data_IF_857448057889
#
_entry.id   IF_857448057889
#
_cell.length_a   1.000
_cell.length_b   1.000
_cell.length_c   1.000
_cell.angle_alpha   90.00
_cell.angle_beta   90.00
_cell.angle_gamma   90.00
#
_symmetry.space_group_name_H-M   'P 1'
#
loop_
_entity.id
_entity.type
_entity.pdbx_description
1 polymer ?
#
# COMPACT_ATOMS: atom_id res chain seq x y z
N UNK A 1 -61.38 -25.21 57.10
CA UNK A 1 -60.01 -24.22 57.70
C UNK A 1 -59.56 -24.49 58.95
N UNK A 2 -58.37 -24.78 58.88
CA UNK A 2 -57.40 -24.60 58.30
C UNK A 2 -56.48 -26.01 58.67
N UNK A 3 -56.11 -26.78 58.38
CA UNK A 3 -54.78 -27.86 58.80
C UNK A 3 -54.28 -28.44 57.47
N UNK A 4 -55.11 -28.71 56.24
CA UNK A 4 -54.50 -28.62 55.29
C UNK A 4 -53.32 -27.79 54.37
N UNK A 5 -54.34 -26.53 54.45
CA UNK A 5 -52.67 -25.46 53.96
C UNK A 5 -51.55 -25.34 54.51
N UNK A 6 -51.34 -25.39 56.32
CA UNK A 6 -50.36 -25.56 56.44
C UNK A 6 -49.63 -26.45 56.07
N UNK A 7 -49.65 -28.12 55.87
CA UNK A 7 -48.93 -28.87 55.71
C UNK A 7 -48.24 -28.46 54.41
N UNK A 8 -49.29 -28.01 53.25
CA UNK A 8 -48.99 -27.97 51.92
C UNK A 8 -47.78 -26.29 51.82
N UNK A 9 -47.82 -25.23 52.73
CA UNK A 9 -47.07 -24.76 52.43
C UNK A 9 -45.52 -24.67 53.47
N UNK A 10 -45.24 -25.55 53.99
CA UNK A 10 -44.27 -26.59 54.94
C UNK A 10 -43.62 -27.28 53.88
N UNK A 11 -43.87 -27.75 53.01
CA UNK A 11 -43.73 -28.98 52.40
C UNK A 11 -42.96 -27.25 51.09
N UNK A 12 -43.48 -26.95 50.53
CA UNK A 12 -42.56 -25.64 49.89
C UNK A 12 -41.40 -24.80 50.21
N UNK A 13 -41.42 -24.72 51.38
CA UNK A 13 -40.37 -24.25 52.30
C UNK A 13 -39.07 -24.98 52.20
N UNK A 14 -39.61 -26.71 52.29
CA UNK A 14 -38.17 -27.57 52.23
C UNK A 14 -37.68 -27.30 51.17
N UNK A 15 -38.32 -27.51 50.14
CA UNK A 15 -37.43 -27.87 48.38
C UNK A 15 -37.15 -26.50 48.18
N UNK A 16 -37.51 -25.45 48.52
CA UNK A 16 -36.92 -24.10 48.34
C UNK A 16 -35.41 -24.00 49.04
N UNK A 17 -34.92 -24.60 50.00
CA UNK A 17 -33.90 -24.81 50.58
C UNK A 17 -32.42 -25.97 49.95
N UNK A 18 -33.51 -26.88 49.47
CA UNK A 18 -32.44 -28.01 48.74
C UNK A 18 -31.80 -27.71 47.64
N UNK A 19 -32.92 -26.68 46.76
CA UNK A 19 -32.57 -25.57 45.32
C UNK A 19 -31.28 -25.01 45.79
N UNK A 20 -31.56 -24.17 46.98
CA UNK A 20 -30.20 -22.92 47.09
C UNK A 20 -29.30 -23.42 47.33
N UNK A 21 -29.09 -24.90 48.45
CA UNK A 21 -27.78 -25.46 48.62
C UNK A 21 -27.34 -26.26 47.21
N UNK A 22 -28.00 -26.62 46.43
CA UNK A 22 -27.44 -27.08 44.92
C UNK A 22 -26.83 -26.25 44.31
N UNK A 23 -26.88 -24.28 44.16
CA UNK A 23 -26.04 -23.97 43.56
C UNK A 23 -25.09 -22.63 44.52
N UNK A 24 -24.83 -23.36 45.98
CA UNK A 24 -23.55 -22.49 46.66
C UNK A 24 -22.34 -23.48 46.84
N UNK A 25 -22.18 -23.81 45.83
CA UNK A 25 -21.18 -25.00 46.22
C UNK A 25 -20.08 -24.87 44.81
N UNK A 26 -19.79 -23.91 44.07
CA UNK A 26 -18.94 -23.79 43.02
C UNK A 26 -17.90 -22.97 43.36
N UNK A 27 -17.40 -22.59 44.64
CA UNK A 27 -16.17 -22.30 44.96
C UNK A 27 -14.87 -23.29 44.94
N UNK A 28 -14.77 -23.76 43.45
CA UNK A 28 -13.91 -24.46 43.09
C UNK A 28 -12.40 -23.98 43.11
N UNK A 29 -11.41 -24.66 44.13
CA UNK A 29 -9.97 -23.52 44.18
C UNK A 29 -9.54 -24.10 42.52
N UNK A 30 -9.67 -22.62 42.38
CA UNK A 30 -8.74 -22.54 40.69
C UNK A 30 -8.18 -23.89 40.18
N UNK A 31 -8.87 -25.32 39.44
CA UNK A 31 -8.18 -25.90 39.20
C UNK A 31 -7.78 -25.05 38.22
N UNK A 32 -5.39 -24.80 38.46
CA UNK A 32 -4.73 -25.11 37.44
C UNK A 32 -4.82 -26.02 36.12
N UNK A 33 -5.04 -25.15 34.98
CA UNK A 33 -5.30 -26.01 33.90
C UNK A 33 -4.11 -25.46 33.09
N UNK A 34 -3.35 -26.52 32.53
CA UNK A 34 -2.53 -26.71 31.76
C UNK A 34 -2.63 -25.94 30.29
N UNK A 35 -2.13 -24.98 29.93
CA UNK A 35 -2.50 -24.80 28.88
C UNK A 35 -1.23 -24.22 27.44
N UNK A 36 -1.93 -24.64 26.15
CA UNK A 36 -1.02 -24.43 25.10
C UNK A 36 -1.45 -23.76 23.92
N UNK A 37 -1.20 -22.48 24.39
CA UNK A 37 -1.29 -21.31 23.22
C UNK A 37 -0.63 -22.05 21.72
N UNK A 38 -1.51 -21.46 20.73
CA UNK A 38 -1.84 -21.70 19.26
C UNK A 38 -1.82 -20.51 18.79
N UNK A 39 -0.99 -19.96 17.92
CA UNK A 39 -1.05 -19.11 17.31
C UNK A 39 -0.66 -19.25 15.69
N UNK A 40 -1.30 -18.75 14.69
CA UNK A 40 -1.22 -19.25 13.39
C UNK A 40 -1.31 -17.96 12.44
N UNK A 41 -0.52 -17.84 11.48
CA UNK A 41 -0.85 -17.07 10.28
C UNK A 41 -0.31 -16.93 8.86
N UNK A 42 -0.87 -16.68 7.95
CA UNK A 42 -0.11 -16.33 6.75
C UNK A 42 -0.33 -14.85 6.13
N UNK A 43 1.18 -14.23 5.39
CA UNK A 43 1.41 -13.22 4.75
C UNK A 43 0.07 -13.43 3.49
N UNK A 44 -0.36 -14.66 3.32
CA UNK A 44 -1.57 -14.64 2.38
C UNK A 44 -2.90 -14.94 2.94
N UNK A 45 -4.14 -14.19 2.39
CA UNK A 45 -5.08 -14.54 2.76
C UNK A 45 -5.50 -15.97 2.91
N UNK A 46 -5.92 -16.59 3.51
CA UNK A 46 -6.95 -17.91 3.32
C UNK A 46 -8.22 -17.80 3.69
N UNK A 47 -8.92 -17.93 2.17
CA UNK A 47 -10.70 -16.93 2.30
C UNK A 47 -11.63 -17.84 3.51
N UNK A 48 -11.55 -19.40 3.05
CA UNK A 48 -11.70 -20.55 3.94
C UNK A 48 -12.38 -19.93 5.25
N UNK A 49 -10.71 -19.43 5.97
CA UNK A 49 -10.89 -19.39 7.24
C UNK A 49 -11.22 -17.99 8.50
N UNK A 50 -12.12 -17.31 7.40
CA UNK A 50 -12.54 -16.07 7.31
C UNK A 50 -13.40 -16.14 8.71
N UNK A 51 -14.08 -16.59 8.62
CA UNK A 51 -15.05 -17.01 9.31
C UNK A 51 -14.62 -17.44 11.22
N UNK A 52 -13.64 -17.99 11.09
CA UNK A 52 -12.63 -18.41 12.26
C UNK A 52 -12.13 -17.72 13.19
N UNK A 53 -11.74 -16.43 12.41
CA UNK A 53 -10.66 -15.17 13.17
C UNK A 53 -11.31 -14.80 14.60
N UNK A 54 -13.28 -14.81 14.29
CA UNK A 54 -13.65 -14.67 15.58
C UNK A 54 -14.04 -15.15 16.60
N UNK A 55 -14.42 -16.63 16.54
CA UNK A 55 -14.77 -17.46 18.11
C UNK A 55 -13.39 -18.36 18.24
N UNK A 56 -12.31 -17.69 17.84
CA UNK A 56 -10.92 -18.55 18.26
C UNK A 56 -10.00 -17.74 19.50
N UNK A 57 -10.39 -16.26 19.88
CA UNK A 57 -9.75 -15.77 20.66
C UNK A 57 -10.45 -15.73 22.27
N UNK A 58 -11.84 -16.26 21.73
CA UNK A 58 -12.90 -16.32 23.24
C UNK A 58 -13.60 -17.17 23.83
N UNK A 59 -12.41 -18.78 23.72
CA UNK A 59 -12.90 -19.79 24.17
C UNK A 59 -11.73 -21.03 23.87
N UNK A 60 -11.35 -21.32 24.96
CA UNK A 60 -10.94 -22.44 24.68
C UNK A 60 -11.25 -23.61 23.30
N UNK A 61 -10.51 -23.97 22.24
CA UNK A 61 -10.57 -24.77 22.10
C UNK A 61 -10.39 -26.41 22.65
N UNK A 62 -11.16 -27.27 21.78
CA UNK A 62 -10.69 -28.60 21.89
C UNK A 62 -10.05 -29.06 20.67
N UNK A 63 -8.86 -30.38 20.88
CA UNK A 63 -7.70 -30.62 19.99
C UNK A 63 -8.34 -30.91 18.68
N UNK A 64 -10.01 -31.47 18.63
CA UNK A 64 -9.95 -32.13 17.25
C UNK A 64 -10.22 -30.96 16.30
N UNK A 65 -10.97 -30.02 16.79
CA UNK A 65 -11.86 -28.96 16.24
C UNK A 65 -10.52 -28.01 15.30
N UNK A 66 -9.33 -27.91 16.79
CA UNK A 66 -8.30 -27.33 16.48
C UNK A 66 -7.56 -27.76 15.29
N UNK A 67 -7.24 -29.06 15.02
CA UNK A 67 -6.55 -30.45 14.51
C UNK A 67 -7.12 -29.96 12.87
N UNK A 68 -8.41 -29.94 12.89
CA UNK A 68 -8.83 -29.99 11.69
C UNK A 68 -8.73 -28.54 11.15
N UNK A 69 -8.96 -27.21 11.73
CA UNK A 69 -8.59 -26.19 11.34
C UNK A 69 -7.58 -25.98 10.37
N UNK A 70 -6.40 -26.58 10.83
CA UNK A 70 -5.17 -26.42 11.25
C UNK A 70 -4.61 -27.56 9.74
N UNK A 71 -5.05 -28.47 9.89
CA UNK A 71 -5.46 -29.50 8.52
C UNK A 71 -5.72 -28.47 7.08
N UNK A 72 -7.06 -27.89 7.45
CA UNK A 72 -7.49 -26.92 6.36
C UNK A 72 -6.99 -25.41 5.93
N UNK A 73 -6.11 -25.10 6.82
CA UNK A 73 -5.29 -24.20 6.77
C UNK A 73 -4.15 -24.26 5.90
N UNK A 74 -3.31 -25.35 6.25
CA UNK A 74 -2.11 -26.49 5.52
C UNK A 74 -2.58 -26.97 4.06
N UNK A 75 -3.96 -27.16 4.28
CA UNK A 75 -4.54 -27.85 2.91
C UNK A 75 -4.47 -27.15 1.78
N UNK A 76 -4.77 -25.34 1.84
CA UNK A 76 -4.57 -24.62 1.20
C UNK A 76 -3.22 -24.23 0.96
N UNK A 77 -2.04 -24.64 1.00
CA UNK A 77 -0.50 -24.36 0.96
C UNK A 77 -0.33 -22.79 0.82
N UNK A 78 -0.39 -22.04 1.84
CA UNK A 78 -0.73 -20.78 2.11
C UNK A 78 0.64 -19.79 2.00
N UNK A 79 1.67 -20.75 1.94
CA UNK A 79 3.05 -19.66 2.10
C UNK A 79 4.21 -20.66 1.13
N UNK A 80 5.20 -19.99 0.72
CA UNK A 80 6.43 -20.91 0.40
C UNK A 80 7.00 -21.05 1.11
N UNK A 81 7.34 -20.20 2.62
CA UNK A 81 7.83 -20.51 3.52
C UNK A 81 7.18 -20.63 4.75
N UNK A 82 6.36 -22.30 5.28
CA UNK A 82 6.29 -21.90 6.48
C UNK A 82 6.96 -22.57 7.57
N UNK A 83 6.92 -21.13 8.36
CA UNK A 83 7.78 -21.29 9.80
C UNK A 83 6.73 -22.03 11.05
N UNK A 84 7.73 -23.12 11.25
CA UNK A 84 6.60 -24.07 12.96
C UNK A 84 8.07 -23.73 14.07
N UNK A 85 6.98 -22.70 14.79
CA UNK A 85 7.61 -22.06 15.91
C UNK A 85 7.63 -23.20 17.32
N UNK A 86 8.03 -23.77 18.08
CA UNK A 86 7.81 -24.35 19.27
C UNK A 86 8.81 -23.27 20.32
N UNK A 87 7.83 -22.75 21.73
CA UNK A 87 7.98 -21.99 22.33
C UNK A 87 7.74 -22.95 24.06
N UNK A 88 8.48 -23.99 24.34
CA UNK A 88 8.03 -24.32 25.56
C UNK A 88 7.60 -23.71 27.38
N UNK A 89 6.87 -23.56 27.04
CA UNK A 89 5.91 -23.08 29.15
C UNK A 89 5.61 -21.79 28.42
N UNK A 90 5.18 -21.20 27.61
CA UNK A 90 4.45 -19.94 26.63
C UNK A 90 2.94 -20.06 27.30
N UNK A 91 2.51 -18.88 28.20
CA UNK A 91 1.43 -18.71 28.31
C UNK A 91 0.35 -17.72 27.85
N UNK A 92 -0.57 -17.93 27.62
CA UNK A 92 -1.28 -16.54 27.73
C UNK A 92 -1.09 -15.12 28.37
N UNK A 93 -0.75 -15.25 29.65
CA UNK A 93 -0.41 -14.25 30.12
C UNK A 93 0.93 -13.47 29.74
N UNK A 94 1.95 -14.07 29.35
CA UNK A 94 3.14 -13.37 28.58
C UNK A 94 2.70 -12.75 27.12
N UNK A 95 1.46 -12.59 26.52
CA UNK A 95 0.75 -11.72 25.84
C UNK A 95 -0.22 -10.82 26.25
N UNK A 96 0.20 -10.40 27.45
CA UNK A 96 -0.24 -8.98 28.16
C UNK A 96 0.48 -7.62 28.25
N UNK A 97 0.13 -6.75 27.66
CA UNK A 97 0.91 -5.65 27.72
C UNK A 97 0.78 -4.76 29.26
N UNK A 98 2.21 -4.51 29.48
CA UNK A 98 2.18 -4.14 31.00
C UNK A 98 2.79 -2.99 30.57
N UNK A 99 3.41 -2.27 31.26
CA UNK A 99 4.29 -0.45 31.02
C UNK A 99 5.73 -1.63 31.04
N UNK A 100 5.76 -2.58 31.60
CA UNK A 100 7.53 -3.41 32.04
C UNK A 100 7.33 -3.98 30.50
N UNK A 101 6.66 -4.35 29.99
CA UNK A 101 6.57 -5.08 28.98
C UNK A 101 5.97 -4.87 27.47
N UNK A 102 6.33 -3.34 27.27
CA UNK A 102 5.45 -2.72 26.28
C UNK A 102 6.49 -3.10 24.95
N UNK A 103 7.63 -3.42 24.88
CA UNK A 103 8.62 -3.46 24.04
C UNK A 103 8.73 -5.37 23.80
N UNK A 104 8.01 -6.16 24.28
CA UNK A 104 8.34 -7.42 24.53
C UNK A 104 7.16 -7.44 23.19
N UNK A 105 7.37 -8.66 22.03
CA UNK A 105 6.48 -8.78 21.08
C UNK A 105 6.00 -7.95 19.76
N UNK A 106 7.67 -6.74 20.05
CA UNK A 106 7.49 -5.87 18.98
C UNK A 106 7.76 -6.76 17.17
N UNK A 107 8.71 -7.40 17.76
CA UNK A 107 8.76 -7.94 15.80
C UNK A 107 7.93 -9.11 16.10
N UNK A 108 7.21 -9.68 16.28
CA UNK A 108 6.19 -10.72 16.79
C UNK A 108 4.99 -10.00 15.69
N UNK A 109 4.42 -9.02 16.39
CA UNK A 109 3.49 -8.07 16.25
C UNK A 109 3.34 -7.06 14.74
N UNK A 110 4.93 -7.09 14.48
CA UNK A 110 5.22 -6.47 13.09
C UNK A 110 5.22 -7.78 11.82
N UNK A 111 5.44 -8.88 12.15
CA UNK A 111 5.10 -9.74 11.69
C UNK A 111 3.24 -10.24 11.17
N UNK A 112 2.96 -10.29 11.59
CA UNK A 112 1.50 -10.40 11.89
C UNK A 112 0.77 -9.27 11.50
N UNK A 113 1.52 -8.30 11.91
CA UNK A 113 0.23 -7.04 11.13
C UNK A 113 -0.07 -6.94 9.17
N UNK A 114 1.17 -7.63 8.58
CA UNK A 114 0.96 -7.79 7.75
C UNK A 114 0.12 -9.27 7.36
N UNK A 115 0.02 -10.02 8.24
CA UNK A 115 -0.43 -10.95 7.83
C UNK A 115 -2.44 -11.22 7.14
N UNK A 116 -2.58 -11.66 6.12
CA UNK A 116 -3.87 -11.71 5.49
C UNK A 116 -5.11 -12.83 5.91
N UNK A 117 -4.44 -13.14 6.64
CA UNK A 117 -5.07 -14.54 7.77
C UNK A 117 -4.29 -14.58 9.16
N UNK A 118 -4.90 -14.68 10.36
CA UNK A 118 -4.38 -14.32 11.97
C UNK A 118 -5.60 -14.95 12.51
N UNK A 119 -5.42 -16.52 13.17
CA UNK A 119 -6.02 -17.45 14.26
C UNK A 119 -5.30 -17.06 15.26
N UNK A 120 -5.29 -16.51 16.57
CA UNK A 120 -4.95 -16.93 17.96
C UNK A 120 -5.69 -17.55 18.86
N UNK A 121 -5.32 -18.88 19.34
CA UNK A 121 -5.92 -19.50 20.38
C UNK A 121 -4.95 -19.42 21.14
N UNK A 122 -5.45 -18.66 22.33
CA UNK A 122 -4.70 -18.59 23.40
C UNK A 122 -4.64 -20.01 24.36
N UNK A 123 -5.75 -20.86 24.30
CA UNK A 123 -5.88 -21.44 25.56
C UNK A 123 -6.54 -22.60 24.63
N UNK A 124 -5.68 -23.35 23.96
CA UNK A 124 -5.98 -25.15 24.05
C UNK A 124 -5.41 -25.86 24.91
N UNK A 125 -6.21 -27.25 25.09
CA UNK A 125 -6.19 -28.57 26.25
C UNK A 125 -4.71 -29.00 25.60
N UNK A 126 -4.27 -28.92 24.44
CA UNK A 126 -3.48 -30.11 24.24
C UNK A 126 -2.14 -29.48 22.99
N UNK A 127 -1.06 -30.09 23.35
CA UNK A 127 0.34 -29.58 22.90
C UNK A 127 0.07 -29.69 21.31
N UNK A 128 0.33 -29.50 20.38
CA UNK A 128 0.13 -29.89 18.61
C UNK A 128 1.57 -30.69 18.61
N UNK A 129 1.94 -31.48 18.27
CA UNK A 129 3.13 -31.90 17.32
C UNK A 129 3.93 -31.51 16.34
N UNK A 130 4.65 -30.74 16.25
CA UNK A 130 5.20 -29.51 15.34
C UNK A 130 6.18 -30.97 14.40
N UNK A 131 6.52 -32.05 14.50
CA UNK A 131 6.77 -32.79 13.60
C UNK A 131 5.77 -33.34 12.51
N UNK A 132 3.95 -33.33 13.36
CA UNK A 132 3.07 -33.84 12.44
C UNK A 132 2.69 -32.92 11.87
N UNK A 133 3.11 -31.98 12.38
CA UNK A 133 2.47 -30.51 11.30
C UNK A 133 3.83 -30.00 10.34
N UNK A 134 4.74 -30.67 10.33
CA UNK A 134 5.91 -30.14 9.21
C UNK A 134 5.49 -31.53 8.28
N UNK A 135 5.23 -32.65 8.77
CA UNK A 135 5.25 -34.24 7.76
C UNK A 135 4.12 -34.17 7.19
N UNK A 136 2.56 -33.17 7.68
CA UNK A 136 1.86 -33.02 6.53
C UNK A 136 1.41 -31.98 5.66
N UNK A 137 2.25 -31.09 5.85
CA UNK A 137 2.69 -29.78 5.23
C UNK A 137 3.76 -30.21 3.94
N UNK A 138 4.37 -31.03 4.23
CA UNK A 138 5.60 -31.94 3.19
C UNK A 138 5.22 -32.61 2.30
N UNK A 139 4.03 -33.69 2.63
CA UNK A 139 3.34 -34.80 2.10
C UNK A 139 2.26 -33.92 0.81
N UNK A 140 1.47 -32.14 1.32
CA UNK A 140 0.61 -31.90 0.43
C UNK A 140 1.34 -30.97 -0.09
N UNK A 141 2.28 -30.30 0.28
CA UNK A 141 2.47 -29.23 -0.47
C UNK A 141 3.99 -29.17 -1.06
N UNK A 142 4.54 -31.02 -1.47
CA UNK A 142 5.85 -30.93 -1.76
C UNK A 142 7.08 -29.98 -1.10
N UNK A 143 6.88 -29.90 0.21
CA UNK A 143 7.70 -29.29 0.82
C UNK A 143 9.17 -29.67 1.43
N UNK A 144 10.42 -29.09 1.26
CA UNK A 144 11.66 -29.53 2.07
C UNK A 144 11.43 -29.23 3.36
N UNK A 145 12.03 -29.95 4.76
CA UNK A 145 12.15 -29.86 5.68
C UNK A 145 13.54 -29.25 6.37
N UNK A 146 13.23 -27.94 6.65
CA UNK A 146 14.73 -27.51 7.52
C UNK A 146 14.41 -27.23 8.92
N UNK A 147 15.71 -27.36 9.45
CA UNK A 147 15.63 -27.67 10.92
C UNK A 147 16.70 -25.93 11.16
N UNK A 148 16.28 -25.44 12.07
CA UNK A 148 16.96 -24.35 12.55
C UNK A 148 17.83 -24.21 13.40
N UNK A 149 18.99 -24.29 13.37
CA UNK A 149 20.23 -24.06 14.33
C UNK A 149 20.36 -23.27 15.42
N UNK A 150 19.68 -23.24 16.52
CA UNK A 150 19.59 -21.99 17.11
C UNK A 150 20.96 -21.67 18.07
N UNK A 151 22.23 -22.74 18.52
CA UNK A 151 23.47 -22.70 18.53
C UNK A 151 24.17 -21.85 18.01
N UNK A 152 23.92 -21.30 16.20
CA UNK A 152 24.50 -21.01 15.68
C UNK A 152 24.08 -19.59 15.55
N UNK A 153 23.20 -18.96 16.54
CA UNK A 153 22.59 -17.93 16.36
C UNK A 153 23.72 -16.75 16.48
N UNK A 154 24.78 -16.56 15.83
CA UNK A 154 25.99 -15.46 16.10
C UNK A 154 25.36 -14.35 14.83
N UNK A 155 26.14 -12.85 14.77
CA UNK A 155 26.15 -12.16 13.61
C UNK A 155 26.36 -12.97 12.59
N UNK A 156 27.30 -13.57 12.71
CA UNK A 156 28.72 -14.46 11.05
C UNK A 156 27.61 -15.74 10.71
N UNK A 157 26.59 -15.64 11.72
CA UNK A 157 26.37 -17.56 11.07
C UNK A 157 24.36 -17.52 11.37
N UNK A 158 24.13 -17.69 9.96
CA UNK A 158 22.58 -17.51 9.92
C UNK A 158 21.86 -19.00 10.92
N UNK A 159 20.62 -18.55 11.50
CA UNK A 159 20.07 -19.68 12.16
C UNK A 159 19.87 -21.01 11.34
N UNK A 160 19.83 -20.56 9.43
CA UNK A 160 19.70 -21.66 8.28
C UNK A 160 20.58 -21.14 7.28
N UNK A 161 20.88 -22.50 6.08
CA UNK A 161 21.64 -22.39 5.21
C UNK A 161 20.98 -20.49 4.36
N UNK A 162 20.89 -19.93 4.14
CA UNK A 162 20.49 -18.86 2.47
C UNK A 162 20.46 -19.80 1.63
N UNK A 163 19.24 -19.75 1.44
CA UNK A 163 18.44 -19.87 -0.37
C UNK A 163 17.65 -18.87 -1.12
N UNK A 164 18.93 -19.56 -2.25
CA UNK A 164 18.75 -18.36 -3.36
C UNK A 164 17.49 -18.95 -4.37
N UNK A 165 16.67 -19.72 -4.02
CA UNK A 165 15.28 -19.98 -4.59
C UNK A 165 14.31 -20.10 -3.81
N UNK A 166 12.88 -19.45 -4.35
CA UNK A 166 11.74 -19.85 -3.97
C UNK A 166 10.73 -21.00 -3.00
N UNK A 167 12.01 -22.75 -3.79
CA UNK A 167 10.87 -23.96 -3.39
C UNK A 167 10.49 -23.58 -1.80
N UNK A 168 9.25 -24.48 -1.90
CA UNK A 168 8.50 -24.69 -0.47
C UNK A 168 9.30 -25.11 0.18
N UNK A 169 9.04 -24.48 1.64
CA UNK A 169 9.79 -25.24 2.86
C UNK A 169 8.92 -25.30 3.78
N UNK A 170 9.46 -25.80 5.14
CA UNK A 170 8.86 -25.87 6.25
C UNK A 170 10.23 -25.79 7.32
N UNK A 171 10.36 -24.77 7.85
CA UNK A 171 11.38 -24.06 8.72
C UNK A 171 10.95 -24.63 10.74
N UNK A 172 11.43 -25.53 10.94
CA UNK A 172 10.98 -25.94 12.37
C UNK A 172 11.94 -25.29 13.05
N UNK A 173 11.67 -24.35 14.52
CA UNK A 173 12.31 -24.17 15.37
C UNK A 173 12.10 -24.34 16.40
N UNK A 174 12.62 -25.01 17.57
CA UNK A 174 12.37 -25.49 18.94
C UNK A 174 13.22 -24.28 19.62
N UNK A 175 13.02 -23.40 20.30
CA UNK A 175 12.90 -22.66 21.09
C UNK A 175 13.17 -23.43 22.36
N UNK A 176 14.32 -22.65 23.40
CA UNK A 176 14.33 -22.83 25.11
C UNK A 176 13.42 -22.79 25.61
N UNK A 177 13.07 -23.34 26.33
CA UNK A 177 12.01 -23.34 27.37
C UNK A 177 12.26 -22.01 28.45
N UNK A 178 11.27 -21.67 28.41
CA UNK A 178 11.21 -20.49 29.43
C UNK A 178 11.34 -20.73 30.90
N UNK A 179 12.43 -19.80 31.74
CA UNK A 179 12.34 -19.51 32.93
C UNK A 179 10.76 -19.40 33.56
N UNK A 180 11.34 -19.59 34.84
CA UNK A 180 10.02 -19.64 36.10
C UNK A 180 10.36 -18.46 36.54
N UNK A 181 11.40 -17.84 36.74
CA UNK A 181 11.69 -16.09 37.45
C UNK A 181 11.33 -15.24 36.12
N UNK A 182 10.56 -14.42 36.90
CA UNK A 182 10.10 -13.41 36.50
C UNK A 182 10.56 -12.63 35.52
N UNK A 183 12.02 -12.24 35.67
CA UNK A 183 12.80 -11.15 34.91
C UNK A 183 13.94 -11.95 33.76
N UNK A 184 13.90 -13.05 34.24
CA UNK A 184 14.37 -14.01 33.33
C UNK A 184 13.90 -14.64 32.03
N UNK A 185 12.66 -15.05 32.04
CA UNK A 185 11.58 -14.94 31.36
C UNK A 185 11.55 -13.90 30.69
N UNK A 186 11.40 -12.39 31.12
CA UNK A 186 11.32 -11.14 30.31
C UNK A 186 11.92 -11.43 29.39
N UNK A 187 13.26 -11.29 29.90
CA UNK A 187 14.58 -11.50 28.66
C UNK A 187 14.53 -12.40 27.52
N UNK A 188 14.40 -13.49 28.35
CA UNK A 188 14.33 -14.91 27.01
C UNK A 188 12.86 -14.81 26.39
N UNK A 189 11.87 -14.24 26.70
CA UNK A 189 11.10 -13.66 25.65
C UNK A 189 10.92 -12.56 24.71
N UNK A 190 12.15 -11.53 25.33
CA UNK A 190 12.25 -10.45 23.94
C UNK A 190 13.58 -10.56 22.86
N UNK A 191 15.05 -11.52 23.80
CA UNK A 191 15.55 -12.54 23.05
C UNK A 191 15.02 -12.97 21.59
N UNK A 192 14.14 -14.24 22.50
CA UNK A 192 13.00 -15.08 21.44
C UNK A 192 12.41 -14.08 20.34
N UNK A 193 11.64 -13.14 20.58
CA UNK A 193 11.06 -12.20 19.63
C UNK A 193 12.61 -11.96 18.40
N UNK A 194 13.45 -11.34 19.27
CA UNK A 194 14.38 -10.91 18.32
C UNK A 194 14.96 -12.47 17.06
N UNK A 195 15.15 -13.48 18.01
CA UNK A 195 15.15 -14.74 16.75
C UNK A 195 14.21 -14.60 16.00
N UNK A 196 12.89 -14.82 16.32
CA UNK A 196 11.84 -14.65 15.20
C UNK A 196 11.77 -13.44 14.15
N UNK A 197 12.83 -11.93 14.58
CA UNK A 197 13.11 -11.25 13.63
C UNK A 197 14.23 -12.20 12.53
N UNK A 198 15.15 -12.47 13.38
CA UNK A 198 16.16 -13.27 12.14
C UNK A 198 16.01 -14.36 11.50
N UNK A 199 14.74 -14.87 11.82
CA UNK A 199 14.07 -16.29 11.31
C UNK A 199 13.33 -15.61 10.24
N UNK A 200 12.54 -14.96 10.06
CA UNK A 200 11.46 -14.56 9.15
C UNK A 200 12.66 -13.20 8.09
N UNK A 201 13.55 -12.77 8.46
CA UNK A 201 14.14 -12.07 7.68
C UNK A 201 14.82 -12.27 6.62
N UNK A 202 15.18 -13.72 7.18
CA UNK A 202 16.57 -14.42 6.27
C UNK A 202 15.62 -15.24 5.17
N UNK A 203 14.14 -14.96 5.15
CA UNK A 203 13.19 -15.97 4.10
C UNK A 203 13.23 -14.84 3.20
N UNK A 204 13.61 -15.58 1.39
CA UNK A 204 13.82 -15.05 0.51
C UNK A 204 12.37 -14.59 0.07
N UNK A 205 11.50 -15.75 0.20
CA UNK A 205 9.99 -14.93 -0.12
C UNK A 205 8.79 -14.32 0.85
N UNK A 206 8.25 -13.48 -0.28
CA UNK A 206 7.71 -12.48 0.34
C UNK A 206 6.40 -13.20 1.33
N UNK A 207 6.31 -14.32 0.83
CA UNK A 207 4.66 -15.22 0.95
C UNK A 207 5.50 -16.14 2.12
N UNK A 208 5.17 -16.03 3.52
CA UNK A 208 5.42 -17.27 4.74
C UNK A 208 4.24 -17.22 5.83
N UNK A 209 4.53 -18.37 5.97
CA UNK A 209 3.29 -18.72 6.79
C UNK A 209 4.05 -18.93 8.38
N UNK A 210 3.33 -18.69 9.08
CA UNK A 210 3.81 -18.61 11.00
C UNK A 210 2.77 -19.59 11.71
N UNK A 211 3.43 -20.52 12.02
CA UNK A 211 2.49 -21.50 13.17
C UNK A 211 3.51 -21.58 14.56
N UNK A 212 2.63 -21.01 15.24
CA UNK A 212 3.43 -20.84 16.36
C UNK A 212 2.78 -21.56 17.99
N UNK A 213 3.39 -22.60 18.42
CA UNK A 213 3.01 -23.49 19.88
C UNK A 213 3.40 -23.39 20.31
N UNK A 214 3.14 -24.31 21.88
CA UNK A 214 3.74 -24.40 22.56
C UNK A 214 3.41 -25.73 23.03
N UNK A 215 4.91 -26.81 23.37
CA UNK A 215 4.94 -28.38 23.26
C UNK A 215 5.05 -28.29 25.27
N UNK A 216 5.13 -27.93 25.97
CA UNK A 216 5.43 -27.81 27.51
C UNK A 216 4.69 -26.35 28.15
N UNK A 217 2.96 -27.06 28.49
CA UNK A 217 2.20 -26.78 29.40
C UNK A 217 2.20 -25.31 30.02
N UNK A 218 1.57 -24.50 30.09
CA UNK A 218 1.93 -23.70 31.31
C UNK A 218 0.71 -23.17 31.61
N UNK A 219 1.01 -23.99 33.35
CA UNK A 219 -0.66 -23.55 34.22
C UNK A 219 -0.63 -21.83 34.27
N UNK A 220 -1.91 -22.09 34.04
CA UNK A 220 -2.76 -20.64 34.54
C UNK A 220 -3.86 -21.07 35.35
N UNK A 221 -3.80 -20.09 36.36
CA UNK A 221 -5.00 -19.61 37.38
C UNK A 221 -6.32 -19.44 36.70
N UNK A 222 -5.97 -18.56 35.59
CA UNK A 222 -7.63 -18.17 35.51
C UNK A 222 -8.30 -18.24 34.02
N UNK A 223 -9.54 -18.53 33.66
CA UNK A 223 -9.68 -18.38 32.61
C UNK A 223 -9.65 -17.37 31.56
N UNK A 224 -9.82 -17.31 30.25
CA UNK A 224 -9.24 -16.30 29.20
C UNK A 224 -9.58 -14.82 30.22
N UNK A 225 -8.87 -14.15 30.54
CA UNK A 225 -9.62 -12.66 30.60
C UNK A 225 -10.41 -11.75 29.30
N UNK A 226 -10.88 -11.13 29.92
CA UNK A 226 -11.76 -10.25 28.57
C UNK A 226 -10.89 -9.85 27.57
N UNK A 227 -10.62 -10.03 26.50
CA UNK A 227 -9.81 -9.74 25.17
C UNK A 227 -9.17 -8.59 24.94
N UNK A 228 -9.31 -7.23 25.62
CA UNK A 228 -9.39 -5.66 26.04
C UNK A 228 -8.01 -5.91 27.13
N UNK A 229 -7.45 -7.53 27.52
CA UNK A 229 -6.23 -7.70 28.52
C UNK A 229 -5.27 -8.01 27.34
N UNK A 230 -5.29 -8.50 26.28
CA UNK A 230 -4.31 -9.20 25.63
C UNK A 230 -4.25 -7.85 24.02
N UNK A 231 -3.91 -6.99 24.48
CA UNK A 231 -3.97 -5.47 23.77
C UNK A 231 -3.05 -5.76 21.84
N UNK A 232 -2.45 -6.29 22.29
CA UNK A 232 -1.01 -6.55 20.80
C UNK A 232 -1.87 -7.62 20.16
N UNK A 233 -2.42 -9.24 20.71
CA UNK A 233 -3.01 -10.05 19.90
C UNK A 233 -4.68 -9.44 19.51
N UNK A 234 -5.41 -8.51 20.31
CA UNK A 234 -6.30 -8.04 19.46
C UNK A 234 -5.82 -7.06 18.72
N UNK A 235 -5.44 -5.97 18.39
CA UNK A 235 -4.64 -5.22 17.42
C UNK A 235 -4.61 -6.16 16.26
N UNK A 236 -4.05 -6.99 15.95
CA UNK A 236 -3.55 -8.35 14.95
C UNK A 236 -5.00 -8.73 14.96
N UNK A 237 -5.83 -9.38 14.87
CA UNK A 237 -6.96 -9.51 14.96
C UNK A 237 -7.46 -8.84 14.01
N UNK A 238 -8.05 -7.36 14.71
CA UNK A 238 -7.80 -5.98 13.88
C UNK A 238 -7.31 -5.97 12.78
N UNK A 239 -6.46 -5.81 12.72
CA UNK A 239 -5.09 -5.43 11.64
C UNK A 239 -5.60 -6.50 10.65
N UNK A 240 -5.88 -7.72 10.53
CA UNK A 240 -5.88 -8.92 10.03
C UNK A 240 -7.43 -8.69 8.96
N UNK A 241 -8.38 -8.11 9.80
CA UNK A 241 -9.77 -8.11 9.34
C UNK A 241 -9.71 -6.66 8.54
N UNK A 242 -9.10 -5.73 8.54
CA UNK A 242 -8.72 -4.62 7.15
C UNK A 242 -8.64 -4.82 5.82
N UNK A 243 -9.00 -4.42 4.82
CA UNK A 243 -8.96 -5.36 3.77
C UNK A 243 -7.44 -4.45 2.78
N UNK A 244 -7.32 -3.64 3.39
CA UNK A 244 -6.18 -2.84 3.12
C UNK A 244 -5.06 -3.47 3.01
N UNK A 245 -4.86 -4.56 4.12
CA UNK A 245 -3.56 -4.97 5.20
C UNK A 245 -4.22 -6.55 4.73
N UNK A 246 -5.39 -7.39 4.04
CA UNK A 246 -5.39 -8.51 3.68
C UNK A 246 -5.44 -8.81 1.99
N UNK A 247 -5.60 -7.83 1.79
CA UNK A 247 -5.10 -7.41 -0.28
C UNK A 247 -3.77 -7.45 -0.09
N UNK A 248 -2.77 -7.08 0.54
CA UNK A 248 -1.35 -6.73 0.61
C UNK A 248 -0.13 -7.23 0.24
N UNK A 249 -0.94 -8.82 0.46
CA UNK A 249 -0.14 -9.58 -0.91
C UNK A 249 -0.58 -9.44 -1.99
N UNK A 250 -1.60 -9.19 -2.54
CA UNK A 250 -1.98 -8.84 -4.13
C UNK A 250 -0.80 -8.01 -4.70
N UNK A 251 -0.29 -7.30 -4.10
CA UNK A 251 0.97 -6.08 -4.64
C UNK A 251 2.11 -7.32 -5.13
N UNK A 252 1.99 -8.40 -4.57
CA UNK A 252 3.32 -9.22 -4.32
C UNK A 252 3.18 -10.27 -4.74
N UNK A 253 1.83 -10.62 -5.20
CA UNK A 253 1.63 -11.94 -6.61
C UNK A 253 2.68 -12.16 -7.78
N UNK A 254 2.87 -10.83 -8.17
CA UNK A 254 3.28 -10.99 -9.55
C UNK A 254 4.59 -11.60 -9.55
N UNK A 255 5.24 -11.38 -8.18
CA UNK A 255 6.69 -12.03 -8.37
C UNK A 255 6.90 -13.35 -7.66
N UNK A 256 5.66 -13.87 -7.47
CA UNK A 256 5.57 -15.56 -7.05
C UNK A 256 4.97 -16.35 -8.60
N UNK A 257 4.26 -15.93 -9.48
CA UNK A 257 3.92 -16.25 -10.94
C UNK A 257 4.74 -16.67 -11.60
N UNK A 258 6.58 -15.94 -11.81
CA UNK A 258 7.69 -16.17 -12.29
C UNK A 258 7.44 -15.44 -13.57
N UNK A 259 6.99 -14.14 -13.15
CA UNK A 259 6.95 -13.78 -14.23
C UNK A 259 8.84 -12.62 -14.60
N UNK A 260 9.33 -13.39 -13.51
CA UNK A 260 10.84 -13.05 -13.81
C UNK A 260 11.14 -13.79 -14.94
N UNK A 261 10.55 -15.23 -15.47
CA UNK A 261 10.86 -15.75 -16.58
C UNK A 261 10.33 -14.97 -18.31
N UNK A 262 9.31 -14.77 -17.87
CA UNK A 262 8.62 -13.86 -18.85
C UNK A 262 8.99 -12.81 -19.10
N UNK A 263 10.50 -12.52 -17.99
CA UNK A 263 11.05 -11.00 -18.07
C UNK A 263 12.53 -11.65 -18.20
N UNK A 264 13.30 -12.79 -18.81
CA UNK A 264 14.17 -12.61 -19.66
C UNK A 264 13.69 -10.95 -20.64
N UNK A 265 13.24 -9.90 -20.08
CA UNK A 265 14.05 -8.82 -19.58
C UNK A 265 14.87 -8.45 -20.63
N UNK A 266 14.42 -7.91 -21.95
CA UNK A 266 14.83 -6.91 -22.67
C UNK A 266 15.45 -6.15 -21.45
N UNK A 267 17.24 -6.26 -21.40
CA UNK A 267 17.83 -5.94 -20.14
C UNK A 267 17.25 -4.32 -20.43
N UNK A 268 16.71 -3.95 -19.39
CA UNK A 268 16.09 -2.43 -18.72
C UNK A 268 17.20 -1.80 -19.33
N UNK A 269 17.65 -0.88 -20.30
CA UNK A 269 18.82 -0.58 -20.91
C UNK A 269 19.05 0.31 -20.18
N UNK A 270 20.58 0.65 -19.90
CA UNK A 270 21.47 1.12 -18.86
C UNK A 270 20.94 2.45 -18.66
N UNK A 271 20.72 2.84 -17.42
CA UNK A 271 19.29 3.97 -16.99
C UNK A 271 19.64 5.49 -18.24
N UNK A 272 21.14 5.53 -19.20
CA UNK A 272 21.28 6.29 -20.14
C UNK A 272 20.87 5.78 -21.46
N UNK A 273 20.47 4.81 -21.07
CA UNK A 273 19.30 3.97 -22.44
C UNK A 273 17.93 4.27 -22.70
N UNK A 274 17.56 3.91 -21.62
CA UNK A 274 16.30 4.55 -21.27
C UNK A 274 16.02 6.20 -21.26
N UNK A 275 16.76 7.02 -20.69
CA UNK A 275 16.76 8.12 -21.23
C UNK A 275 16.98 8.84 -22.85
N UNK A 276 17.74 8.06 -23.38
CA UNK A 276 17.70 8.25 -24.57
C UNK A 276 16.50 7.91 -25.39
N UNK A 277 15.68 6.60 -24.63
CA UNK A 277 14.53 6.30 -25.48
C UNK A 277 13.23 6.93 -25.28
N UNK A 278 13.46 7.74 -23.81
CA UNK A 278 12.24 9.01 -23.29
C UNK A 278 12.30 9.85 -24.42
N UNK A 279 13.50 10.66 -24.66
CA UNK A 279 14.24 11.73 -25.42
C UNK A 279 14.00 11.10 -26.66
N UNK A 280 14.54 10.37 -27.33
CA UNK A 280 13.65 9.64 -29.11
C UNK A 280 12.07 9.80 -29.30
N UNK A 281 11.60 9.22 -27.90
CA UNK A 281 10.11 9.51 -28.07
C UNK A 281 9.50 10.66 -28.06
N UNK A 282 10.12 11.68 -27.37
CA UNK A 282 9.70 13.15 -27.06
C UNK A 282 10.23 13.76 -28.58
N UNK A 283 11.27 13.77 -29.27
CA UNK A 283 11.48 14.00 -30.65
C UNK A 283 10.09 13.21 -31.63
N UNK A 284 9.50 12.31 -31.36
CA UNK A 284 9.36 11.74 -32.51
C UNK A 284 7.66 12.53 -32.26
N UNK A 285 6.95 12.38 -30.65
CA UNK A 285 6.20 13.43 -31.16
C UNK A 285 6.05 14.87 -31.12
N UNK A 286 7.48 15.28 -31.17
CA UNK A 286 7.35 16.96 -31.41
C UNK A 286 7.54 17.08 -33.12
N UNK A 287 7.60 15.99 -33.95
CA UNK A 287 8.04 15.75 -35.21
C UNK A 287 6.78 15.36 -36.41
N UNK A 288 5.77 14.45 -34.94
CA UNK A 288 4.61 14.47 -35.83
C UNK A 288 3.57 15.72 -35.87
N UNK A 289 3.84 15.85 -34.66
CA UNK A 289 3.20 17.27 -34.17
C UNK A 289 3.82 18.23 -34.90
N UNK A 290 4.90 18.55 -35.38
CA UNK A 290 5.41 19.40 -36.73
C UNK A 290 4.64 19.37 -37.95
N UNK A 291 4.59 18.18 -38.20
CA UNK A 291 4.16 17.52 -39.56
C UNK A 291 2.51 17.61 -39.50
N UNK A 292 1.66 17.51 -38.54
CA UNK A 292 -0.19 17.78 -38.71
C UNK A 292 0.33 19.49 -38.62
N UNK A 293 1.03 20.05 -38.35
CA UNK A 293 0.57 21.70 -38.17
C UNK A 293 1.16 22.10 -39.57
N UNK A 294 2.03 21.41 -40.03
CA UNK A 294 2.31 21.76 -41.76
C UNK A 294 1.22 21.32 -42.44
N UNK A 295 0.91 20.16 -42.37
CA UNK A 295 -0.18 19.35 -42.93
C UNK A 295 -1.76 20.66 -43.01
N UNK A 296 -2.07 21.33 -41.62
CA UNK A 296 -3.37 22.04 -41.68
C UNK A 296 -2.90 23.53 -41.77
N UNK A 297 -1.26 23.62 -41.70
CA UNK A 297 -1.14 25.00 -42.90
C UNK A 297 -1.10 25.23 -44.37
N UNK A 298 -0.80 23.67 -45.04
CA UNK A 298 -0.98 23.01 -46.19
C UNK A 298 -2.69 23.80 -46.72
N UNK A 299 -3.23 22.49 -45.68
CA UNK A 299 -4.79 22.73 -46.51
C UNK A 299 -5.49 24.00 -46.15
N UNK A 300 -4.91 25.03 -45.24
CA UNK A 300 -5.04 26.50 -45.36
C UNK A 300 -4.75 27.33 -46.56
N UNK A 301 -3.91 26.98 -47.36
CA UNK A 301 -3.00 27.63 -48.28
C UNK A 301 -4.20 26.69 -49.40
N UNK A 302 -4.22 25.92 -49.94
CA UNK A 302 -4.85 25.03 -50.92
C UNK A 302 -6.61 25.35 -50.86
N UNK A 303 -7.11 26.04 -49.59
CA UNK A 303 -8.46 26.68 -49.36
C UNK A 303 -8.25 28.23 -49.95
N UNK A 304 -6.94 28.59 -49.64
CA UNK A 304 -7.06 30.29 -50.16
C UNK A 304 -6.97 30.35 -51.44
N UNK A 305 -6.10 29.47 -52.09
CA UNK A 305 -5.94 29.26 -53.59
C UNK A 305 -7.30 28.79 -54.61
N UNK A 306 -8.31 28.13 -53.85
CA UNK A 306 -9.47 27.64 -54.50
C UNK A 306 -10.60 28.82 -53.81
N UNK A 307 -10.22 30.11 -52.77
CA UNK A 307 -10.87 31.08 -53.13
C UNK A 307 -10.57 32.22 -54.26
N UNK A 308 -9.35 31.57 -54.49
CA UNK A 308 -8.49 32.86 -55.33
C UNK A 308 -9.07 32.69 -57.31
N UNK A 309 -9.10 31.49 -57.17
CA UNK A 309 -9.69 30.39 -58.44
C UNK A 309 -10.86 30.82 -58.47
N UNK A 310 -11.86 30.85 -57.47
CA UNK A 310 -13.11 31.84 -57.89
C UNK A 310 -13.47 33.16 -58.22
N UNK A 311 -12.23 33.60 -57.60
CA UNK A 311 -12.38 35.12 -57.51
C UNK A 311 -11.95 35.43 -59.09
N UNK A 312 -10.91 34.66 -59.51
CA UNK A 312 -10.79 35.41 -61.37
C UNK A 312 -11.51 34.16 -61.88
N UNK A 313 -12.72 33.88 -62.02
CA UNK A 313 -13.62 33.47 -62.93
C UNK A 313 -13.58 34.61 -64.18
N UNK A 314 -13.76 34.35 -64.93
CA UNK A 314 -13.60 35.14 -66.32
C UNK A 314 -14.95 36.00 -66.24
N UNK A 315 -15.74 35.97 -65.68
CA UNK A 315 -16.96 37.01 -65.84
C UNK A 315 -16.82 37.89 -64.82
N UNK A 316 -16.22 38.22 -63.24
CA UNK A 316 -15.65 38.70 -62.74
C UNK A 316 -14.31 39.78 -63.19
N UNK A 317 -13.19 39.16 -63.96
CA UNK A 317 -12.38 39.98 -64.53
C UNK A 317 -13.42 40.93 -65.56
N UNK A 318 -14.06 40.41 -66.32
CA UNK A 318 -14.96 41.21 -67.22
C UNK A 318 -15.75 42.30 -66.67
N UNK A 319 -15.95 42.25 -65.29
CA UNK A 319 -16.73 43.35 -64.84
C UNK A 319 -15.63 44.31 -64.09
N UNK A 320 -14.69 43.86 -63.70
CA UNK A 320 -13.19 44.83 -63.16
C UNK A 320 -13.11 45.82 -64.54
N UNK A 321 -12.57 45.03 -65.45
CA UNK A 321 -12.56 45.78 -66.67
C UNK A 321 -13.32 46.65 -66.94
N UNK A 322 -14.91 46.81 -67.06
CA UNK A 322 -15.91 47.31 -67.65
C UNK A 322 -16.17 48.67 -66.59
N UNK A 323 -15.86 48.43 -64.97
CA UNK A 323 -15.79 49.17 -64.15
C UNK A 323 -14.59 50.08 -64.31
N UNK A 324 -13.23 49.31 -64.69
CA UNK A 324 -12.55 50.43 -64.84
C UNK A 324 -12.70 51.40 -66.25
N UNK A 325 -13.02 51.01 -67.22
CA UNK A 325 -13.49 51.29 -68.53
C UNK A 325 -14.31 52.34 -67.93
N UNK A 326 -15.60 52.31 -67.31
CA UNK A 326 -16.39 52.84 -66.62
C UNK A 326 -15.72 54.32 -66.39
N UNK A 327 -15.12 53.85 -64.90
CA UNK A 327 -14.88 55.04 -64.59
C UNK A 327 -13.33 55.73 -65.03
N UNK A 328 -12.71 55.27 -66.17
CA UNK A 328 -12.10 55.81 -66.98
C UNK A 328 -12.86 57.15 -67.89
N UNK A 329 -14.15 56.87 -68.39
CA UNK A 329 -14.85 57.47 -69.40
C UNK A 329 -15.38 58.55 -68.42
N UNK A 330 -16.05 58.59 -67.05
CA UNK A 330 -16.41 59.13 -65.90
C UNK A 330 -15.53 60.20 -65.86
N UNK A 331 -14.63 59.91 -65.71
CA UNK A 331 -12.93 60.89 -65.25
C UNK A 331 -12.83 61.37 -66.33
N UNK A 332 -12.17 60.96 -67.87
CA UNK A 332 -12.15 62.33 -69.08
C UNK A 332 -13.73 62.48 -69.88
N UNK A 333 -14.71 62.51 -69.23
CA UNK A 333 -16.16 63.26 -69.16
C UNK A 333 -16.13 64.61 -68.28
N UNK A 334 -15.66 64.07 -67.10
CA UNK A 334 -15.34 64.71 -66.02
C UNK A 334 -14.13 66.11 -66.42
N UNK A 335 -12.89 65.87 -66.67
CA UNK A 335 -11.80 66.38 -67.58
C UNK A 335 -12.29 67.29 -68.44
N UNK A 336 -13.55 66.92 -69.44
CA UNK A 336 -13.85 67.52 -70.84
C UNK A 336 -14.90 68.43 -69.95
N UNK A 337 -15.34 68.31 -69.38
CA UNK A 337 -16.32 69.08 -68.59
C UNK A 337 -15.41 70.36 -67.67
N UNK A 338 -14.61 70.05 -66.73
CA UNK A 338 -13.37 71.08 -66.37
C UNK A 338 -12.98 72.15 -67.21
N UNK A 339 -12.55 71.34 -68.41
CA UNK A 339 -12.05 72.33 -69.70
C UNK A 339 -12.99 73.47 -70.17
N UNK A 340 -14.00 72.69 -70.29
CA UNK A 340 -15.09 73.98 -70.81
C UNK A 340 -15.68 75.10 -69.86
N UNK A 341 -16.06 74.70 -68.49
CA UNK A 341 -15.80 75.49 -67.46
C UNK A 341 -14.53 76.32 -67.04
N UNK A 342 -13.43 75.51 -66.93
CA UNK A 342 -12.06 76.53 -67.71
C UNK A 342 -11.79 77.52 -68.64
N UNK A 343 -12.55 77.01 -69.62
CA UNK A 343 -13.08 77.94 -71.11
C UNK A 343 -13.86 79.22 -70.20
N UNK A 344 -14.57 79.19 -69.51
CA UNK A 344 -15.75 79.54 -69.37
C UNK A 344 -15.25 80.45 -68.13
N UNK A 345 -14.23 80.12 -67.32
CA UNK A 345 -13.52 81.00 -66.35
C UNK A 345 -12.45 82.22 -66.44
N UNK A 346 -11.93 82.31 -68.00
CA UNK A 346 -10.80 82.61 -68.37
C UNK A 346 -11.00 84.00 -68.16
N UNK A 347 -11.54 85.10 -67.06
CA UNK A 347 -11.67 86.37 -66.87
C UNK A 347 -11.40 86.11 -65.09
N UNK A 348 -10.44 85.73 -64.56
CA UNK A 348 -10.25 86.95 -63.59
C UNK A 348 -8.44 86.56 -62.50
N UNK A 349 -7.34 87.31 -62.26
CA UNK A 349 -6.19 87.00 -62.84
C UNK A 349 -5.99 86.83 -60.91
N UNK A 350 -4.98 86.05 -60.61
CA UNK A 350 -3.62 85.62 -60.29
C UNK A 350 -3.21 86.03 -58.62
N UNK A 351 -3.05 85.41 -57.93
CA UNK A 351 -1.73 85.35 -57.09
C UNK A 351 -1.35 84.41 -55.99
N UNK A 352 -0.04 83.98 -56.82
CA UNK A 352 1.34 83.82 -56.02
C UNK A 352 1.90 82.93 -54.91
N UNK A 353 2.44 81.83 -55.14
CA UNK A 353 3.87 80.78 -54.64
C UNK A 353 4.09 81.90 -53.53
N UNK A 354 5.09 80.93 -52.62
CA UNK A 354 6.43 79.81 -53.24
C UNK A 354 6.42 78.08 -51.96
N UNK A 355 6.61 77.32 -52.65
CA UNK A 355 7.94 76.34 -52.67
C UNK A 355 8.74 75.84 -51.46
N UNK A 356 9.01 74.17 -51.52
CA UNK A 356 9.70 74.20 -50.24
C UNK A 356 9.21 72.59 -50.87
N UNK A 357 9.90 71.97 -51.78
CA UNK A 357 10.31 70.42 -51.55
C UNK A 357 11.72 70.03 -51.43
N UNK A 358 12.37 68.84 -51.63
CA UNK A 358 12.11 67.41 -51.53
C UNK A 358 13.16 66.70 -50.81
N UNK A 359 12.55 65.45 -50.89
CA UNK A 359 13.25 63.85 -51.30
C UNK A 359 13.87 63.03 -50.36
N UNK A 360 13.88 61.91 -49.90
CA UNK A 360 14.47 61.03 -50.17
C UNK A 360 15.93 60.26 -49.43
N UNK A 361 15.97 59.67 -49.18
CA UNK A 361 17.00 57.63 -49.21
C UNK A 361 16.72 57.02 -47.89
N UNK A 362 16.39 55.99 -48.03
CA UNK A 362 16.78 54.12 -48.25
C UNK A 362 18.21 54.31 -47.74
N UNK A 363 18.24 52.98 -47.40
CA UNK A 363 18.84 51.66 -47.20
C UNK A 363 19.89 50.95 -46.12
N UNK A 364 19.65 49.81 -45.61
CA UNK A 364 20.55 49.03 -45.46
C UNK A 364 21.42 48.76 -43.97
N UNK A 365 21.13 47.31 -43.11
CA UNK A 365 21.73 46.27 -43.00
C UNK A 365 23.24 45.97 -41.94
N UNK A 366 23.01 45.12 -41.72
CA UNK A 366 24.04 44.25 -41.25
C UNK A 366 24.67 44.62 -39.61
N UNK A 367 25.85 43.60 -38.81
CA UNK A 367 25.72 42.31 -38.76
C UNK A 367 26.55 42.44 -37.40
N UNK A 368 26.14 40.60 -36.89
CA UNK A 368 27.19 40.17 -35.96
C UNK A 368 27.88 40.16 -34.55
N UNK A 369 28.14 39.06 -34.03
CA UNK A 369 28.68 38.65 -33.22
C UNK A 369 29.65 39.05 -31.68
N UNK A 370 29.71 38.16 -30.84
CA UNK A 370 31.04 37.40 -29.98
C UNK A 370 30.58 36.91 -28.89
N UNK A 371 31.08 35.68 -28.72
CA UNK A 371 31.49 34.93 -27.44
C UNK A 371 32.48 35.24 -26.22
N UNK A 372 32.15 34.88 -25.27
CA UNK A 372 33.44 34.90 -24.45
C UNK A 372 32.58 33.58 -22.87
N UNK A 373 33.58 32.83 -22.61
CA UNK A 373 33.36 31.81 -21.69
C UNK A 373 34.34 31.86 -20.60
N UNK A 374 33.97 30.73 -19.26
CA UNK A 374 34.86 30.02 -18.48
C UNK A 374 34.75 31.25 -16.92
N UNK A 375 35.02 30.51 -15.63
CA UNK A 375 34.34 29.22 -14.78
C UNK A 375 35.69 29.78 -13.44
N UNK A 376 34.19 28.70 -13.16
CA UNK A 376 35.16 28.09 -11.46
C UNK A 376 34.93 28.72 -9.70
N UNK A 377 34.56 27.68 -9.34
CA UNK A 377 34.39 27.54 -7.76
C UNK A 377 34.01 28.00 -7.15
N UNK A 378 33.93 27.84 -5.47
CA UNK A 378 33.35 27.19 -4.82
C UNK A 378 32.77 27.61 -3.38
N UNK A 379 32.13 26.61 -2.76
CA UNK A 379 32.37 26.33 -1.18
C UNK A 379 31.48 26.79 -0.09
N UNK A 380 30.07 25.88 -0.10
CA UNK A 380 29.77 25.67 1.33
C UNK A 380 29.36 26.45 2.26
N UNK A 381 27.98 26.43 2.74
CA UNK A 381 27.79 26.31 4.61
C UNK A 381 26.15 25.90 4.39
N UNK A 382 26.32 25.28 5.31
CA UNK A 382 24.82 24.16 5.70
C UNK A 382 24.58 25.01 6.77
N UNK A 383 22.84 25.15 6.85
CA UNK A 383 22.24 25.34 7.83
C UNK A 383 20.72 24.63 8.09
N UNK A 384 20.85 23.27 9.09
CA UNK A 384 19.71 22.90 9.63
C UNK A 384 18.87 23.85 10.48
N UNK A 385 18.26 23.62 10.80
CA UNK A 385 16.94 23.91 12.12
C UNK A 385 16.22 22.59 12.96
N UNK A 386 16.80 22.34 13.87
CA UNK A 386 16.50 21.44 14.93
C UNK A 386 15.30 21.87 15.97
N UNK A 387 14.62 20.66 16.06
CA UNK A 387 13.50 20.63 16.91
C UNK A 387 12.52 21.38 16.87
N UNK A 388 11.31 20.74 16.99
CA UNK A 388 9.73 21.04 17.93
C UNK A 388 9.52 20.15 18.79
N UNK A 389 9.55 20.43 20.03
CA UNK A 389 9.15 19.72 21.13
C UNK A 389 7.91 18.48 21.10
N UNK A 390 7.76 17.81 21.97
CA UNK A 390 7.47 17.05 22.65
C UNK A 390 6.49 17.36 23.49
N UNK A 391 5.16 17.44 23.50
CA UNK A 391 3.70 17.87 24.73
C UNK A 391 3.44 16.69 25.15
N UNK A 392 3.37 16.58 26.28
CA UNK A 392 2.65 15.99 27.39
C UNK A 392 1.02 16.77 27.60
N UNK A 393 0.06 16.20 27.62
CA UNK A 393 -0.91 15.96 27.96
C UNK A 393 -1.74 15.27 28.24
N UNK A 394 -1.99 14.48 29.83
CA UNK A 394 -2.73 14.39 31.01
C UNK A 394 -3.91 14.30 30.09
N UNK A 395 -4.21 13.17 30.51
CA UNK A 395 -6.18 12.68 31.31
C UNK A 395 -5.81 13.53 32.45
N UNK A 396 -7.68 13.73 32.68
CA UNK A 396 -8.26 13.08 33.44
C UNK A 396 -9.65 13.22 33.45
N UNK A 397 -10.42 11.87 33.78
CA UNK A 397 -11.57 12.08 34.57
C UNK A 397 -13.12 12.31 34.03
N UNK A 398 -13.79 11.02 33.41
CA UNK A 398 -14.65 10.87 34.25
C UNK A 398 -15.98 11.74 34.02
N UNK A 399 -17.56 10.23 33.92
CA UNK A 399 -18.50 10.22 34.26
C UNK A 399 -19.14 11.17 32.81
N UNK A 400 -20.55 10.03 32.12
CA UNK A 400 -21.70 9.45 33.05
C UNK A 400 -22.64 8.57 32.51
N UNK A 401 -23.00 7.44 32.83
CA UNK A 401 -24.15 6.81 32.14
C UNK A 401 -25.78 7.54 31.87
N UNK A 402 -25.87 6.86 31.00
CA UNK A 402 -27.30 6.46 30.71
C UNK A 402 -27.78 5.58 29.74
N UNK A 403 -28.04 4.18 29.97
CA UNK A 403 -29.37 3.37 30.50
C UNK A 403 -30.14 4.07 28.99
N UNK A 404 -30.56 2.84 28.38
CA UNK A 404 -31.78 2.62 27.41
C UNK A 404 -31.64 1.08 27.41
#
# INVERSE_FOLDING_TARGET
MNLKIINLLMGLQAMGLVAASLFANDDHPFRKTETFPVIFGSHKEVPDLRGQIQPAYRSAIDKQPLEQLLKHFLDSCPADSLVLIDQPGISSEDFKLTPSTASLWTQFARYFHRCGTFIPYLQTQVSLSQKKLADYYVRNCEAEVIKADLSKSNPEHKLYPHFGDTRRRVITVKLPPLSTDPEERQDELFNNDLLIHELVSGIPSPFFAIIYTNSEGANTTQPPGLFSEYFIIDELVRSSRKPEIRDQWKKNAPLEEGQFLGDLGEVKPPLMEHKKRLEKKRQDEEYVQSKKVRMEAGSSVDKLVEKLDALLTVESVLLVLLISIFSWVVWFTCKILVQIFNGIRGALPTASQPEGKPQVNNNETAEKDSKTKAKTAETVESRIPENIDVKQAEEPTTLRRRKQ
#
